data_IF_644248630352
#
_entry.id   IF_644248630352
#
_cell.length_a   1.000
_cell.length_b   1.000
_cell.length_c   1.000
_cell.angle_alpha   90.00
_cell.angle_beta   90.00
_cell.angle_gamma   90.00
#
_symmetry.space_group_name_H-M   'P 1'
#
loop_
_entity.id
_entity.type
_entity.pdbx_description
1 polymer ?
#
# COMPACT_ATOMS: atom_id res chain seq x y z
N UNK A 1 2.73 33.18 0.99
CA UNK A 1 3.44 32.68 0.10
C UNK A 1 2.90 32.74 -1.69
N UNK A 2 3.62 33.21 -2.30
CA UNK A 2 3.72 33.32 -4.01
C UNK A 2 4.06 32.31 -4.77
N UNK A 3 2.86 32.09 -5.48
CA UNK A 3 2.54 31.08 -6.53
C UNK A 3 3.32 31.32 -7.29
N UNK A 4 4.77 30.36 -7.56
CA UNK A 4 5.63 30.15 -8.33
C UNK A 4 5.03 29.57 -9.90
N UNK A 5 5.70 30.61 -10.63
CA UNK A 5 5.15 31.07 -12.21
C UNK A 5 5.09 29.34 -12.34
N UNK A 6 4.39 29.03 -13.18
CA UNK A 6 4.10 27.84 -13.92
C UNK A 6 5.05 27.81 -15.17
N UNK A 7 6.34 26.97 -15.13
CA UNK A 7 7.16 26.67 -15.96
C UNK A 7 6.49 25.56 -16.97
N UNK A 8 6.20 25.77 -18.19
CA UNK A 8 6.28 24.12 -18.67
C UNK A 8 6.81 23.75 -19.59
N UNK A 9 7.35 22.23 -18.10
CA UNK A 9 8.16 21.26 -18.95
C UNK A 9 8.04 20.11 -19.46
N UNK A 10 8.29 20.34 -20.64
CA UNK A 10 8.00 19.52 -21.54
C UNK A 10 9.21 18.21 -21.17
N UNK A 11 8.73 17.16 -20.64
CA UNK A 11 8.81 15.60 -20.36
C UNK A 11 9.26 15.03 -21.78
N UNK A 12 10.23 15.07 -22.20
CA UNK A 12 10.43 13.86 -23.14
C UNK A 12 11.04 12.40 -22.95
N UNK A 13 10.04 11.34 -22.82
CA UNK A 13 10.33 10.02 -22.72
C UNK A 13 11.18 9.47 -23.59
N UNK A 14 12.10 8.69 -23.49
CA UNK A 14 12.81 7.81 -24.04
C UNK A 14 12.72 6.49 -23.89
N UNK A 15 11.40 6.23 -23.02
CA UNK A 15 11.01 5.18 -22.96
C UNK A 15 9.66 4.92 -22.64
N UNK A 16 8.97 3.84 -23.43
CA UNK A 16 7.63 3.52 -23.26
C UNK A 16 7.11 3.20 -21.85
N UNK A 17 6.60 4.00 -21.37
CA UNK A 17 5.81 3.52 -20.30
C UNK A 17 5.12 2.54 -20.17
N UNK A 18 4.48 1.71 -20.99
CA UNK A 18 3.92 0.95 -20.91
C UNK A 18 2.64 0.90 -20.64
N UNK A 19 1.71 0.13 -20.38
CA UNK A 19 0.23 0.15 -19.98
C UNK A 19 -0.16 0.66 -18.46
N UNK A 20 -1.14 1.19 -17.95
CA UNK A 20 -1.52 2.09 -17.00
C UNK A 20 -2.08 0.46 -15.61
N UNK A 21 -2.34 -0.77 -16.19
CA UNK A 21 -3.40 -1.75 -15.64
C UNK A 21 -2.45 -2.83 -16.34
N UNK A 22 -2.47 -4.21 -15.30
CA UNK A 22 -2.57 -5.46 -15.65
C UNK A 22 -3.63 -5.64 -17.50
N UNK A 23 -3.37 -6.04 -17.63
CA UNK A 23 -3.69 -6.79 -19.13
C UNK A 23 -3.33 -8.09 -19.68
N UNK A 24 -4.51 -9.37 -19.82
CA UNK A 24 -4.77 -10.78 -19.52
C UNK A 24 -4.80 -10.65 -21.06
N UNK A 25 -3.90 -11.17 -21.35
CA UNK A 25 -3.19 -11.77 -23.09
C UNK A 25 -3.61 -12.31 -23.37
N UNK A 26 -3.85 -14.37 -22.81
CA UNK A 26 -3.83 -15.22 -23.29
C UNK A 26 -4.94 -16.19 -22.16
N UNK A 27 -5.40 -16.84 -22.67
CA UNK A 27 -6.00 -18.25 -22.30
C UNK A 27 -7.82 -18.21 -22.57
N UNK A 28 -8.37 -19.88 -22.14
CA UNK A 28 -9.82 -19.49 -22.09
C UNK A 28 -10.87 -18.87 -21.40
N UNK A 29 -11.54 -17.88 -21.58
CA UNK A 29 -12.34 -16.67 -20.71
C UNK A 29 -11.89 -15.28 -20.52
N UNK A 30 -10.53 -15.02 -21.08
CA UNK A 30 -9.84 -13.83 -21.41
C UNK A 30 -11.05 -13.20 -22.47
N UNK A 31 -11.77 -11.93 -22.15
CA UNK A 31 -12.17 -11.25 -23.42
C UNK A 31 -13.31 -11.70 -23.89
N UNK A 32 -14.33 -11.03 -24.85
CA UNK A 32 -15.27 -11.38 -25.28
C UNK A 32 -15.23 -12.42 -26.22
N UNK A 33 -16.24 -12.96 -25.80
CA UNK A 33 -16.54 -14.67 -26.98
C UNK A 33 -17.08 -14.07 -28.08
N UNK A 34 -16.25 -14.75 -29.14
CA UNK A 34 -16.35 -14.74 -30.56
C UNK A 34 -15.88 -13.29 -31.38
N UNK A 35 -14.62 -13.59 -31.08
CA UNK A 35 -13.67 -11.95 -31.49
C UNK A 35 -12.74 -12.58 -32.06
N UNK A 36 -12.30 -14.17 -32.63
CA UNK A 36 -11.98 -14.62 -33.86
C UNK A 36 -12.39 -15.96 -33.82
N UNK A 37 -12.23 -16.90 -35.29
CA UNK A 37 -12.22 -17.69 -35.36
C UNK A 37 -11.24 -18.93 -34.56
N UNK A 38 -12.25 -20.19 -34.55
CA UNK A 38 -11.04 -21.33 -34.24
C UNK A 38 -9.85 -21.26 -35.06
N UNK A 39 -8.88 -21.82 -34.14
CA UNK A 39 -7.46 -22.43 -34.89
C UNK A 39 -6.98 -20.83 -35.09
N UNK A 40 -7.01 -19.41 -34.72
CA UNK A 40 -6.35 -17.96 -35.23
C UNK A 40 -6.08 -17.71 -33.57
N UNK A 41 -4.70 -17.47 -33.56
CA UNK A 41 -4.36 -16.67 -32.65
C UNK A 41 -4.74 -15.33 -32.43
N UNK A 42 -5.33 -14.86 -31.56
CA UNK A 42 -5.07 -13.47 -31.25
C UNK A 42 -3.69 -12.68 -31.85
N UNK A 43 -4.09 -11.39 -32.07
CA UNK A 43 -2.50 -10.78 -32.26
C UNK A 43 -1.54 -10.77 -31.20
N UNK A 44 -0.60 -11.23 -30.80
CA UNK A 44 0.03 -10.85 -29.84
C UNK A 44 0.79 -9.36 -29.33
N UNK A 45 0.19 -8.61 -30.29
CA UNK A 45 1.07 -6.99 -30.38
C UNK A 45 0.49 -6.26 -29.38
N UNK A 46 -0.16 -6.72 -28.37
CA UNK A 46 -1.10 -5.97 -27.26
C UNK A 46 -0.86 -6.42 -25.89
N UNK A 47 -0.15 -7.91 -25.66
CA UNK A 47 0.00 -8.24 -24.55
C UNK A 47 1.00 -8.01 -22.97
N UNK A 48 0.70 -6.97 -22.69
CA UNK A 48 1.65 -6.88 -21.70
C UNK A 48 0.57 -6.98 -20.25
N UNK A 49 1.25 -8.56 -19.37
CA UNK A 49 0.84 -9.10 -18.36
C UNK A 49 1.15 -8.48 -17.21
N UNK A 50 1.60 -7.39 -16.81
CA UNK A 50 1.50 -6.68 -15.74
C UNK A 50 1.74 -5.01 -16.46
N UNK A 51 1.19 -3.67 -15.73
CA UNK A 51 1.42 -2.45 -15.30
C UNK A 51 2.72 -2.21 -15.48
N UNK A 52 3.44 -1.50 -15.76
CA UNK A 52 4.56 -0.55 -15.76
C UNK A 52 5.00 -0.07 -14.47
N UNK A 53 5.22 -0.64 -13.57
CA UNK A 53 5.81 -0.23 -12.06
C UNK A 53 7.61 0.64 -12.12
N UNK A 54 7.98 1.46 -11.27
CA UNK A 54 9.01 1.65 -11.37
C UNK A 54 9.70 1.35 -10.18
N UNK A 55 10.91 0.82 -9.87
CA UNK A 55 11.62 1.14 -8.50
C UNK A 55 12.94 1.70 -8.54
N UNK A 56 12.73 2.32 -7.70
CA UNK A 56 14.16 3.10 -7.00
C UNK A 56 14.74 2.87 -6.00
N UNK A 57 16.02 2.71 -5.96
CA UNK A 57 16.72 2.69 -4.51
C UNK A 57 18.45 3.35 -4.46
N UNK A 58 18.80 3.80 -3.68
CA UNK A 58 20.17 4.65 -3.49
C UNK A 58 20.76 3.63 -3.28
N UNK A 59 22.01 4.24 -3.87
CA UNK A 59 23.44 3.68 -4.37
C UNK A 59 24.10 4.25 -3.97
N UNK A 60 24.94 4.86 -2.71
CA UNK A 60 25.16 6.03 -2.19
C UNK A 60 24.45 7.81 -2.50
N UNK A 61 24.77 8.44 -2.64
CA UNK A 61 24.08 9.23 -3.07
C UNK A 61 23.49 9.09 -4.21
N UNK A 62 23.85 8.35 -5.32
CA UNK A 62 22.85 8.30 -6.27
C UNK A 62 21.52 7.75 -6.57
N UNK A 63 20.97 7.71 -7.46
CA UNK A 63 19.71 7.09 -7.64
C UNK A 63 19.73 5.92 -8.84
N UNK A 64 19.29 4.76 -8.56
CA UNK A 64 19.52 3.46 -9.15
C UNK A 64 17.64 3.37 -9.49
N UNK A 65 17.52 3.49 -10.60
CA UNK A 65 16.55 3.39 -11.26
C UNK A 65 15.81 2.04 -11.80
N UNK A 66 15.10 1.45 -11.66
CA UNK A 66 14.83 0.10 -13.07
C UNK A 66 13.58 0.12 -13.47
N UNK A 67 12.86 0.48 -14.37
CA UNK A 67 11.37 0.18 -15.02
C UNK A 67 11.25 -1.33 -15.24
N UNK A 68 9.62 -1.95 -14.86
CA UNK A 68 9.18 -3.25 -14.58
C UNK A 68 10.10 -3.63 -16.50
N UNK A 69 10.25 -5.00 -16.81
CA UNK A 69 10.60 -5.58 -18.00
C UNK A 69 11.35 -4.45 -19.13
N UNK A 70 12.34 -3.70 -18.12
CA UNK A 70 13.25 -2.81 -18.96
C UNK A 70 14.94 -2.84 -18.42
N UNK A 71 15.28 -1.71 -18.42
CA UNK A 71 16.91 -1.51 -18.07
C UNK A 71 16.87 -0.72 -16.84
N UNK A 72 18.08 -0.84 -16.41
CA UNK A 72 18.39 -0.07 -15.03
C UNK A 72 18.82 1.47 -15.47
N UNK A 73 18.75 2.04 -14.89
CA UNK A 73 19.32 3.25 -15.13
C UNK A 73 20.05 3.96 -13.52
N UNK A 74 21.29 5.04 -13.64
CA UNK A 74 21.82 5.53 -12.75
C UNK A 74 21.17 7.38 -12.61
N UNK A 75 21.10 7.95 -11.82
CA UNK A 75 21.25 8.98 -11.34
C UNK A 75 22.18 9.95 -10.72
N UNK A 76 23.20 10.43 -11.71
CA UNK A 76 24.43 10.87 -10.76
C UNK A 76 24.20 11.96 -9.76
N UNK A 77 23.87 12.56 -8.97
CA UNK A 77 23.28 13.36 -8.05
C UNK A 77 24.37 14.61 -8.13
N UNK A 78 25.40 14.20 -8.07
CA UNK A 78 26.53 15.93 -8.50
C UNK A 78 26.51 15.98 -9.99
N UNK A 79 25.87 15.68 -10.84
CA UNK A 79 25.56 16.01 -11.96
C UNK A 79 24.41 17.43 -11.85
N UNK A 80 23.69 17.19 -10.92
CA UNK A 80 22.28 18.48 -10.69
C UNK A 80 20.86 17.60 -11.38
N UNK A 81 20.22 18.65 -11.24
CA UNK A 81 18.21 17.86 -11.31
C UNK A 81 18.41 18.10 -12.65
N UNK A 82 19.22 19.49 -13.44
CA UNK A 82 19.30 18.99 -15.04
C UNK A 82 19.79 18.53 -15.99
N UNK A 83 20.71 17.30 -15.09
CA UNK A 83 20.67 15.70 -16.10
C UNK A 83 20.17 14.78 -15.96
N UNK A 84 19.62 13.97 -16.83
CA UNK A 84 19.25 12.94 -16.93
C UNK A 84 19.64 11.54 -16.36
N UNK A 85 19.14 10.53 -15.63
CA UNK A 85 19.75 9.10 -15.86
C UNK A 85 19.98 8.54 -16.89
N UNK A 86 20.88 8.10 -16.79
CA UNK A 86 21.94 7.01 -17.98
C UNK A 86 22.07 5.53 -17.75
N UNK A 87 21.68 5.10 -18.64
CA UNK A 87 21.36 3.59 -18.66
C UNK A 87 22.63 2.88 -18.20
N UNK A 88 22.69 2.08 -17.15
CA UNK A 88 23.94 1.15 -16.65
C UNK A 88 24.15 0.00 -17.96
N UNK A 89 24.84 0.26 -19.05
CA UNK A 89 25.03 -0.53 -20.22
C UNK A 89 25.56 -2.29 -19.68
N UNK A 90 26.34 -2.23 -18.79
CA UNK A 90 26.79 -3.13 -18.51
C UNK A 90 25.75 -4.24 -17.47
N UNK A 91 24.73 -3.07 -17.15
CA UNK A 91 24.02 -3.92 -16.24
C UNK A 91 23.04 -5.10 -17.30
N UNK A 92 22.18 -6.29 -16.83
CA UNK A 92 20.92 -6.67 -17.56
C UNK A 92 19.87 -5.28 -18.18
N UNK A 93 19.77 -6.30 -19.26
CA UNK A 93 18.55 -4.79 -20.38
C UNK A 93 17.52 -5.66 -19.74
N UNK A 94 17.09 -6.25 -19.15
CA UNK A 94 15.54 -6.44 -18.97
C UNK A 94 15.29 -7.26 -17.35
N UNK A 95 14.48 -6.72 -16.59
CA UNK A 95 14.61 -6.65 -14.83
C UNK A 95 12.81 -6.35 -14.61
N UNK A 96 12.61 -7.19 -13.50
CA UNK A 96 11.52 -6.56 -12.80
C UNK A 96 11.65 -5.65 -12.17
N UNK A 97 12.50 -5.78 -11.01
CA UNK A 97 12.68 -4.38 -10.24
C UNK A 97 14.18 -4.89 -9.52
N UNK A 98 14.49 -3.70 -8.84
CA UNK A 98 16.03 -3.48 -8.20
C UNK A 98 15.73 -3.24 -6.83
N UNK A 99 16.95 -3.47 -6.06
CA UNK A 99 16.67 -3.10 -4.58
C UNK A 99 18.79 -2.91 -4.35
N UNK A 100 19.30 -2.29 -3.68
CA UNK A 100 20.71 -1.98 -3.14
C UNK A 100 20.70 -2.94 -1.76
N UNK A 101 21.57 -3.45 -1.47
CA UNK A 101 21.98 -3.88 -0.16
C UNK A 101 22.53 -3.15 0.43
N UNK A 102 22.25 -3.04 2.11
CA UNK A 102 23.25 -2.37 2.80
C UNK A 102 23.85 -3.50 4.20
N UNK A 103 24.57 -3.42 4.70
CA UNK A 103 25.79 -2.24 4.04
C UNK A 103 26.71 -2.64 3.22
N UNK A 104 26.74 -3.48 2.76
CA UNK A 104 27.69 -3.78 1.46
C UNK A 104 27.42 -3.34 0.25
N UNK A 105 26.72 -2.44 -0.31
CA UNK A 105 26.44 -1.86 -0.99
C UNK A 105 26.70 -2.71 -2.65
N UNK A 106 25.67 -3.84 -2.80
CA UNK A 106 25.31 -4.59 -3.99
C UNK A 106 24.30 -4.35 -4.61
N UNK A 107 23.73 -3.77 -6.21
CA UNK A 107 22.80 -3.97 -6.61
C UNK A 107 22.00 -4.88 -7.18
N UNK A 108 21.05 -5.42 -6.66
CA UNK A 108 20.19 -6.88 -6.74
C UNK A 108 19.31 -6.10 -7.85
N UNK A 109 18.89 -6.93 -9.49
CA UNK A 109 17.77 -7.09 -10.22
C UNK A 109 17.23 -8.28 -10.19
N UNK A 110 16.34 -8.19 -9.89
CA UNK A 110 15.42 -9.38 -9.72
C UNK A 110 14.55 -9.75 -10.72
N UNK A 111 13.94 -10.74 -11.12
CA UNK A 111 13.73 -11.60 -12.53
C UNK A 111 14.39 -10.74 -13.72
N UNK A 112 15.53 -11.37 -13.88
CA UNK A 112 16.32 -10.58 -14.66
C UNK A 112 16.59 -11.72 -15.24
N UNK A 113 17.47 -11.17 -17.13
CA UNK A 113 18.45 -12.31 -17.92
C UNK A 113 19.19 -13.20 -17.48
N UNK A 114 19.74 -14.31 -17.56
CA UNK A 114 19.94 -15.03 -17.20
C UNK A 114 21.62 -14.87 -18.21
N UNK A 115 21.27 -14.08 -19.23
CA UNK A 115 22.41 -13.94 -20.55
C UNK A 115 22.23 -12.27 -20.36
N UNK A 116 23.57 -11.90 -19.57
CA UNK A 116 23.30 -10.26 -19.89
C UNK A 116 23.51 -9.75 -21.53
N UNK A 117 22.65 -8.83 -21.88
CA UNK A 117 22.33 -8.26 -22.80
C UNK A 117 21.44 -8.72 -23.78
N UNK A 118 20.91 -10.12 -23.67
CA UNK A 118 20.03 -10.78 -24.12
C UNK A 118 18.70 -10.96 -23.42
N UNK A 119 17.90 -9.97 -24.08
CA UNK A 119 16.58 -9.40 -23.11
C UNK A 119 15.43 -10.87 -23.63
N UNK A 120 15.70 -12.09 -24.53
CA UNK A 120 15.30 -13.21 -24.64
C UNK A 120 15.51 -14.19 -23.87
N UNK A 121 16.79 -14.04 -22.85
CA UNK A 121 16.57 -14.92 -21.76
C UNK A 121 16.20 -14.93 -20.42
N UNK A 122 15.50 -13.62 -20.14
CA UNK A 122 14.78 -12.98 -19.12
C UNK A 122 13.99 -14.60 -18.30
N UNK A 123 14.22 -14.69 -17.10
CA UNK A 123 13.96 -15.66 -16.14
C UNK A 123 13.24 -15.06 -14.75
N UNK A 124 12.05 -15.33 -14.64
CA UNK A 124 11.32 -14.31 -13.76
C UNK A 124 11.67 -14.80 -12.27
N UNK A 125 12.25 -16.12 -12.40
CA UNK A 125 12.88 -16.27 -10.95
C UNK A 125 14.43 -16.43 -10.89
N UNK A 126 15.30 -15.66 -11.64
CA UNK A 126 16.44 -15.41 -11.89
C UNK A 126 16.77 -14.06 -10.86
N UNK A 127 17.61 -13.98 -10.74
CA UNK A 127 17.74 -12.80 -9.58
C UNK A 127 19.52 -12.47 -9.55
N UNK A 128 20.20 -11.40 -9.88
CA UNK A 128 21.98 -11.20 -10.43
C UNK A 128 22.18 -9.99 -9.33
N UNK A 129 23.27 -9.79 -8.98
CA UNK A 129 23.65 -8.68 -8.35
C UNK A 129 25.13 -8.57 -8.95
N UNK A 130 25.22 -6.90 -8.35
CA UNK A 130 26.79 -5.98 -9.31
C UNK A 130 27.48 -6.70 -8.29
N UNK A 131 29.07 -6.27 -8.59
CA UNK A 131 30.31 -6.48 -7.96
C UNK A 131 30.08 -5.19 -6.29
N UNK A 132 30.61 -5.52 -5.28
CA UNK A 132 30.18 -4.65 -4.14
C UNK A 132 30.90 -3.41 -4.17
N UNK A 133 30.15 -1.66 -4.26
CA UNK A 133 30.43 -0.92 -4.43
C UNK A 133 30.78 -0.57 -6.12
N UNK A 134 30.21 -1.27 -7.11
CA UNK A 134 30.17 -0.90 -8.54
C UNK A 134 28.76 -1.45 -9.13
N UNK A 135 28.58 -0.22 -10.05
CA UNK A 135 27.65 -0.63 -10.28
C UNK A 135 27.80 -1.35 -12.16
N UNK A 136 29.09 -1.35 -12.13
CA UNK A 136 29.11 -1.47 -14.07
C UNK A 136 29.29 -2.87 -13.48
N UNK A 137 29.97 -3.66 -12.76
CA UNK A 137 30.42 -5.14 -13.23
C UNK A 137 29.19 -6.09 -12.73
N UNK A 138 28.90 -6.97 -13.63
CA UNK A 138 27.71 -7.49 -13.44
C UNK A 138 28.13 -9.35 -13.56
N UNK A 139 29.06 -10.07 -14.32
CA UNK A 139 29.65 -10.93 -14.35
C UNK A 139 30.60 -11.46 -13.61
N UNK A 140 30.12 -12.29 -12.86
CA UNK A 140 31.06 -13.37 -11.80
C UNK A 140 32.08 -13.78 -12.32
N UNK A 141 33.48 -13.32 -11.95
CA UNK A 141 34.56 -14.17 -12.27
C UNK A 141 35.35 -14.37 -10.48
N UNK A 142 36.37 -14.72 -10.94
CA UNK A 142 36.90 -15.10 -9.53
C UNK A 142 37.64 -14.10 -8.58
N UNK A 143 37.72 -12.72 -9.03
CA UNK A 143 38.39 -11.63 -8.23
C UNK A 143 37.41 -10.60 -8.10
N UNK A 144 35.93 -10.89 -8.43
CA UNK A 144 34.73 -9.70 -8.20
C UNK A 144 33.87 -10.59 -7.08
N UNK A 145 32.93 -9.92 -6.57
CA UNK A 145 31.64 -10.15 -5.90
C UNK A 145 30.50 -10.14 -6.41
N UNK A 146 30.32 -10.02 -8.04
CA UNK A 146 29.03 -10.44 -9.15
C UNK A 146 28.82 -11.37 -8.81
N UNK A 147 27.28 -11.65 -8.95
CA UNK A 147 26.59 -13.39 -8.91
C UNK A 147 25.20 -12.92 -9.49
N UNK A 148 24.47 -14.66 -8.95
CA UNK A 148 23.54 -14.79 -9.59
C UNK A 148 22.93 -16.21 -8.79
N UNK A 149 21.56 -16.09 -8.87
CA UNK A 149 20.95 -16.97 -8.16
C UNK A 149 19.35 -17.47 -8.89
N UNK A 150 19.17 -18.37 -8.66
CA UNK A 150 17.76 -18.64 -9.45
C UNK A 150 17.03 -19.58 -8.32
N UNK A 151 16.11 -18.87 -7.93
CA UNK A 151 14.81 -19.18 -6.96
C UNK A 151 14.00 -20.59 -7.70
N UNK A 152 13.85 -21.64 -6.87
CA UNK A 152 13.55 -22.75 -7.26
C UNK A 152 11.96 -23.18 -7.10
N UNK A 153 11.32 -22.42 -6.23
CA UNK A 153 9.42 -21.84 -5.52
C UNK A 153 9.24 -21.01 -6.02
N UNK A 154 7.89 -21.27 -7.06
CA UNK A 154 7.27 -20.07 -7.22
C UNK A 154 7.15 -19.89 -9.01
N UNK A 155 6.59 -18.48 -9.64
CA UNK A 155 6.87 -18.41 -10.75
C UNK A 155 7.29 -17.25 -11.09
N UNK A 156 7.15 -16.46 -10.47
CA UNK A 156 8.05 -15.10 -10.38
C UNK A 156 8.68 -14.23 -9.23
N UNK A 157 9.79 -13.43 -9.00
CA UNK A 157 9.98 -12.89 -8.16
C UNK A 157 9.33 -11.75 -8.09
N UNK A 158 8.57 -11.63 -6.53
CA UNK A 158 7.35 -10.29 -6.71
C UNK A 158 7.82 -9.31 -6.14
N UNK A 159 8.42 -9.47 -4.56
CA UNK A 159 9.09 -8.61 -3.93
C UNK A 159 10.68 -8.55 -3.02
N UNK A 160 10.82 -7.36 -2.84
CA UNK A 160 12.46 -7.70 -2.25
C UNK A 160 12.31 -6.44 -1.06
N UNK A 161 13.12 -6.27 -0.13
CA UNK A 161 13.21 -5.95 1.04
C UNK A 161 14.39 -6.16 1.67
N UNK A 162 15.54 -4.90 1.82
CA UNK A 162 16.36 -4.84 3.26
C UNK A 162 15.82 -5.08 4.95
N UNK A 163 16.04 -6.41 5.47
CA UNK A 163 16.23 -6.40 6.73
C UNK A 163 17.28 -6.31 7.61
N UNK A 164 17.34 -6.35 8.86
CA UNK A 164 18.23 -6.15 9.70
C UNK A 164 19.59 -7.38 9.23
N UNK A 165 19.21 -7.97 8.79
CA UNK A 165 20.79 -8.93 8.36
C UNK A 165 20.74 -9.58 7.25
N UNK A 166 19.24 -9.58 6.63
CA UNK A 166 19.35 -9.97 5.07
C UNK A 166 18.58 -9.26 4.20
N UNK A 167 18.37 -9.45 2.63
CA UNK A 167 17.20 -9.00 1.94
C UNK A 167 16.66 -9.90 1.89
N UNK A 168 15.26 -10.02 2.31
CA UNK A 168 14.10 -10.80 2.10
C UNK A 168 13.28 -10.21 0.37
N UNK A 169 13.73 -11.82 -0.19
CA UNK A 169 12.96 -11.77 -1.28
C UNK A 169 11.86 -12.71 -1.18
N UNK A 170 10.61 -11.97 -2.03
CA UNK A 170 9.43 -13.12 -1.90
C UNK A 170 8.99 -13.46 -3.59
N UNK A 171 8.79 -14.54 -3.52
CA UNK A 171 7.95 -15.16 -5.02
C UNK A 171 6.63 -15.02 -4.67
N UNK A 172 6.34 -15.06 -5.68
CA UNK A 172 4.21 -15.12 -5.95
C UNK A 172 3.69 -16.57 -4.48
N UNK A 173 4.77 -17.16 -3.74
CA UNK A 173 4.50 -18.88 -3.43
C UNK A 173 5.05 -18.46 -2.26
N UNK A 174 6.39 -17.82 -1.78
CA UNK A 174 7.61 -18.21 -0.98
C UNK A 174 8.25 -16.96 -0.39
N UNK A 175 9.12 -17.09 0.42
CA UNK A 175 9.65 -16.24 1.19
C UNK A 175 11.16 -16.71 1.57
N UNK A 176 12.20 -15.91 1.01
CA UNK A 176 13.54 -16.61 0.77
C UNK A 176 14.52 -15.44 1.57
N UNK A 177 15.20 -15.62 2.38
CA UNK A 177 16.69 -15.14 2.75
C UNK A 177 17.33 -14.46 2.06
N UNK A 178 17.93 -13.67 1.52
CA UNK A 178 19.95 -13.58 0.62
C UNK A 178 20.29 -13.00 1.94
N UNK A 179 21.57 -13.49 2.17
CA UNK A 179 22.35 -13.58 3.39
C UNK A 179 23.68 -12.78 3.02
N UNK A 180 24.62 -12.06 3.14
CA UNK A 180 25.86 -11.67 3.08
C UNK A 180 26.66 -12.82 3.83
N UNK A 181 27.53 -13.56 3.12
CA UNK A 181 28.39 -14.35 3.84
C UNK A 181 29.70 -14.31 3.63
N UNK A 182 30.15 -13.65 2.65
CA UNK A 182 31.58 -12.76 2.24
C UNK A 182 31.89 -14.01 1.46
N UNK A 183 32.90 -13.70 0.80
CA UNK A 183 34.13 -14.92 -0.26
C UNK A 183 34.26 -15.93 -0.03
N UNK A 184 33.98 -17.07 -0.38
CA UNK A 184 33.80 -17.01 -1.89
C UNK A 184 32.54 -16.74 -2.44
N UNK A 185 31.69 -16.57 -1.60
CA UNK A 185 30.16 -17.10 -1.94
C UNK A 185 29.38 -15.61 -1.90
N UNK A 186 29.78 -14.85 -1.28
CA UNK A 186 29.41 -13.02 -1.58
C UNK A 186 27.86 -13.64 -0.78
N UNK A 187 26.82 -14.31 -1.36
CA UNK A 187 25.69 -14.28 -0.69
C UNK A 187 25.54 -15.66 -0.37
N UNK A 188 24.16 -16.08 0.51
CA UNK A 188 23.48 -17.39 0.41
C UNK A 188 22.32 -16.44 0.25
N UNK A 189 21.32 -18.08 -0.32
CA UNK A 189 19.84 -17.78 -0.49
C UNK A 189 19.07 -19.23 0.42
N UNK A 190 18.32 -18.96 1.24
CA UNK A 190 17.75 -20.30 1.89
C UNK A 190 16.34 -19.38 2.30
N UNK A 191 15.35 -20.53 1.62
CA UNK A 191 13.94 -20.33 1.88
C UNK A 191 13.58 -20.70 3.35
N UNK A 192 12.69 -19.52 3.72
CA UNK A 192 12.48 -19.11 4.95
C UNK A 192 10.87 -19.45 5.18
N UNK A 193 10.02 -19.88 4.16
CA UNK A 193 8.47 -19.66 3.97
C UNK A 193 7.60 -20.20 2.88
N UNK A 194 6.62 -21.29 2.70
CA UNK A 194 5.86 -21.21 1.34
C UNK A 194 4.60 -20.86 1.87
N UNK A 195 4.11 -20.66 0.41
CA UNK A 195 2.41 -20.58 0.67
C UNK A 195 2.07 -19.43 1.23
N UNK A 196 3.24 -18.22 1.28
CA UNK A 196 3.18 -16.95 1.79
C UNK A 196 3.94 -15.64 0.84
N UNK A 197 3.77 -16.06 -0.14
CA UNK A 197 4.12 -15.06 -1.40
C UNK A 197 3.34 -13.59 -1.60
N UNK A 198 3.94 -13.03 -1.82
CA UNK A 198 3.63 -11.44 -2.03
C UNK A 198 2.61 -10.64 -3.23
N UNK A 199 2.15 -9.79 -3.47
CA UNK A 199 0.89 -9.74 -4.02
C UNK A 199 1.67 -8.59 -5.04
N UNK A 200 2.22 -8.10 -4.40
CA UNK A 200 3.18 -6.53 -5.69
C UNK A 200 4.67 -5.95 -5.32
N UNK A 201 5.29 -5.76 -5.75
CA UNK A 201 6.82 -5.46 -5.46
C UNK A 201 7.07 -4.25 -4.42
N UNK A 202 6.02 -3.44 -4.39
CA UNK A 202 6.08 -2.71 -2.97
C UNK A 202 4.61 -2.81 -2.07
N UNK A 203 4.29 -4.14 -2.16
CA UNK A 203 3.72 -4.68 -0.91
C UNK A 203 4.15 -5.26 0.17
N UNK A 204 5.22 -5.06 0.46
CA UNK A 204 5.98 -5.91 1.84
C UNK A 204 6.68 -4.57 2.18
N UNK A 205 6.79 -4.27 3.68
CA UNK A 205 7.72 -3.38 4.03
C UNK A 205 8.15 -4.35 5.66
N UNK A 206 9.59 -3.36 5.99
CA UNK A 206 10.34 -3.69 7.27
C UNK A 206 10.14 -3.02 8.23
N UNK A 207 9.75 -3.29 9.61
CA UNK A 207 10.12 -2.19 10.72
C UNK A 207 10.86 -2.60 11.52
N UNK A 208 12.19 -2.75 11.83
CA UNK A 208 12.56 -2.84 13.22
C UNK A 208 13.24 -4.25 13.06
N UNK A 209 13.46 -4.90 11.62
CA UNK A 209 13.79 -6.15 11.34
C UNK A 209 12.08 -7.09 11.35
N UNK A 210 10.92 -6.86 11.24
CA UNK A 210 10.34 -7.90 11.35
C UNK A 210 9.34 -7.38 10.02
N UNK A 211 9.73 -7.90 9.14
CA UNK A 211 8.63 -7.82 7.90
C UNK A 211 7.20 -8.06 8.27
N UNK A 212 6.82 -7.25 7.38
CA UNK A 212 4.95 -7.26 6.48
C UNK A 212 4.95 -7.31 5.27
N UNK A 213 3.68 -8.18 5.02
CA UNK A 213 3.42 -8.10 3.55
C UNK A 213 1.52 -8.71 3.54
N UNK A 214 1.46 -8.04 2.36
CA UNK A 214 -0.23 -8.53 1.29
C UNK A 214 0.12 -9.39 0.87
N UNK A 215 -0.43 -10.63 1.07
CA UNK A 215 -0.36 -12.05 0.17
C UNK A 215 -1.81 -12.01 -0.67
N UNK A 216 -2.12 -12.75 -1.40
CA UNK A 216 -3.29 -12.77 -2.17
C UNK A 216 -4.72 -13.16 -1.67
N UNK A 217 -5.05 -13.36 -0.03
CA UNK A 217 -5.48 -14.01 0.77
C UNK A 217 -5.27 -13.66 2.24
N UNK A 218 -4.41 -12.76 2.28
CA UNK A 218 -3.80 -13.28 3.87
C UNK A 218 -2.70 -11.75 4.27
N UNK A 219 -2.82 -11.60 5.58
CA UNK A 219 -1.68 -10.84 5.53
C UNK A 219 -0.30 -11.73 6.45
N UNK A 220 0.95 -11.44 6.49
CA UNK A 220 1.59 -12.25 7.10
C UNK A 220 2.88 -11.19 7.60
N UNK A 221 3.60 -11.72 8.67
CA UNK A 221 4.94 -11.15 9.06
C UNK A 221 6.25 -12.42 9.33
N UNK A 222 6.91 -11.58 9.56
CA UNK A 222 8.21 -12.29 9.79
C UNK A 222 8.96 -11.38 10.77
N UNK A 223 8.86 -12.24 11.77
CA UNK A 223 10.09 -11.77 13.19
C UNK A 223 10.79 -13.04 13.71
N UNK A 224 11.14 -13.74 12.44
CA UNK A 224 12.46 -14.64 12.76
C UNK A 224 11.81 -16.17 12.20
N UNK A 225 10.32 -16.05 11.97
CA UNK A 225 9.64 -17.28 11.63
C UNK A 225 8.29 -16.39 10.93
N UNK A 226 7.68 -16.99 9.86
CA UNK A 226 6.71 -16.91 8.77
C UNK A 226 5.61 -17.06 9.72
N UNK A 227 4.56 -16.41 9.98
CA UNK A 227 3.09 -16.40 10.58
C UNK A 227 2.09 -15.71 9.97
N UNK A 228 0.99 -16.06 9.84
CA UNK A 228 -0.15 -15.64 9.67
C UNK A 228 -0.92 -14.34 10.45
N UNK A 229 -1.18 -12.90 9.91
CA UNK A 229 -1.20 -11.84 10.96
C UNK A 229 -2.77 -11.66 11.05
N UNK A 230 -3.26 -12.35 12.10
CA UNK A 230 -4.89 -12.20 12.34
C UNK A 230 -5.15 -10.70 11.67
N UNK A 231 -6.17 -11.08 10.77
CA UNK A 231 -6.42 -9.63 11.12
C UNK A 231 -8.45 -9.61 10.70
N UNK A 232 -8.99 -8.80 11.32
CA UNK A 232 -10.63 -9.04 11.90
C UNK A 232 -11.07 -7.72 10.82
N UNK A 233 -10.32 -7.65 9.54
CA UNK A 233 -10.97 -6.79 8.26
C UNK A 233 -10.84 -7.75 6.82
N UNK A 234 -10.06 -9.12 7.51
CA UNK A 234 -9.60 -10.01 5.80
C UNK A 234 -10.71 -10.22 5.23
N UNK A 235 -12.04 -10.87 5.21
CA UNK A 235 -13.04 -10.95 4.30
C UNK A 235 -13.32 -10.09 3.84
N UNK A 236 -13.48 -8.62 4.25
CA UNK A 236 -14.08 -7.62 3.83
C UNK A 236 -12.83 -6.89 2.64
N UNK A 237 -11.46 -7.42 3.37
CA UNK A 237 -10.66 -6.78 2.46
C UNK A 237 -10.32 -7.67 1.13
N UNK A 238 -10.59 -9.02 1.28
CA UNK A 238 -9.85 -9.66 -0.38
C UNK A 238 -11.28 -10.50 -0.62
N UNK A 239 -12.34 -10.10 -0.39
CA UNK A 239 -13.59 -10.36 -1.24
C UNK A 239 -13.81 -9.04 -1.76
N UNK A 240 -12.94 -7.62 -2.00
CA UNK A 240 -12.90 -6.41 -3.06
C UNK A 240 -12.23 -6.09 -3.44
N UNK A 241 -11.13 -7.66 -3.28
CA UNK A 241 -10.29 -7.29 -3.97
C UNK A 241 -9.25 -7.92 -5.56
N UNK A 242 -8.78 -6.48 -6.20
CA UNK A 242 -8.67 -7.19 -7.26
C UNK A 242 -7.36 -7.95 -8.04
N UNK A 243 -8.30 -9.43 -7.90
CA UNK A 243 -7.15 -10.08 -9.23
C UNK A 243 -6.37 -10.26 -9.56
N UNK A 244 -6.94 -8.90 -10.83
CA UNK A 244 -6.29 -8.34 -12.15
C UNK A 244 -5.05 -7.42 -11.54
N UNK A 245 -5.43 -6.54 -11.00
CA UNK A 245 -4.39 -5.49 -10.62
C UNK A 245 -3.85 -5.56 -9.36
N UNK A 246 -3.76 -6.68 -8.46
CA UNK A 246 -3.43 -6.74 -7.13
C UNK A 246 -1.70 -6.16 -7.29
N UNK A 247 -1.07 -6.67 -8.19
CA UNK A 247 0.31 -5.89 -8.47
C UNK A 247 0.51 -4.64 -8.40
N UNK A 248 -0.29 -3.62 -8.38
CA UNK A 248 -0.25 -1.91 -8.28
C UNK A 248 -0.58 -2.20 -6.43
N UNK A 249 -0.32 -3.07 -5.54
CA UNK A 249 -0.64 -2.96 -3.95
C UNK A 249 0.59 -2.34 -4.01
N UNK A 250 0.65 -1.17 -3.36
CA UNK A 250 1.57 -0.63 -2.21
C UNK A 250 1.48 -0.51 -0.85
N UNK A 251 2.65 -0.32 -0.34
CA UNK A 251 3.05 -0.43 1.13
C UNK A 251 3.31 0.62 1.87
N UNK A 252 2.88 1.34 2.68
CA UNK A 252 3.31 1.91 3.53
C UNK A 252 3.70 2.59 4.81
N UNK A 253 4.94 3.02 5.71
CA UNK A 253 4.76 2.51 7.20
C UNK A 253 4.40 4.55 7.15
N UNK A 254 3.73 4.85 8.54
CA UNK A 254 3.58 5.82 9.34
C UNK A 254 4.25 5.79 10.43
N UNK A 255 5.76 6.03 10.78
CA UNK A 255 6.10 5.72 11.85
C UNK A 255 5.48 6.58 12.79
N UNK A 256 4.73 7.28 12.80
CA UNK A 256 4.30 8.44 14.01
C UNK A 256 3.39 7.85 14.23
N UNK A 257 2.26 7.31 14.45
CA UNK A 257 1.08 6.41 14.34
C UNK A 257 1.21 5.15 14.74
N UNK A 258 2.68 4.60 14.63
CA UNK A 258 3.36 2.89 14.18
C UNK A 258 2.16 2.25 13.38
N UNK A 259 1.93 2.36 12.44
CA UNK A 259 1.35 1.98 11.23
C UNK A 259 1.70 1.55 9.76
N UNK A 260 0.90 0.47 9.65
CA UNK A 260 1.31 0.19 7.76
C UNK A 260 0.18 -0.04 7.59
N UNK A 261 0.34 0.60 6.01
CA UNK A 261 -0.58 0.85 5.57
C UNK A 261 -0.71 0.49 4.23
N UNK A 262 -1.80 -0.79 3.86
CA UNK A 262 -1.54 -1.43 2.69
C UNK A 262 -2.90 -0.92 1.51
N UNK A 263 -2.38 0.11 0.20
CA UNK A 263 -2.92 0.66 -0.56
C UNK A 263 -3.43 -0.17 -1.57
N UNK A 264 -4.52 -0.88 -1.70
CA UNK A 264 -4.92 -1.32 -3.23
C UNK A 264 -5.95 -1.39 -3.89
N UNK A 265 -5.73 -1.81 -4.96
CA UNK A 265 -6.90 -1.74 -5.81
C UNK A 265 -8.39 -2.61 -5.57
N UNK A 266 -9.65 -2.14 -5.66
CA UNK A 266 -10.36 -3.14 -5.37
C UNK A 266 -10.83 -3.74 -6.77
N UNK A 267 -12.37 -4.47 -6.28
CA UNK A 267 -12.43 -5.48 -7.42
C UNK A 267 -12.97 -5.04 -9.01
N UNK A 268 -13.58 -3.60 -8.47
CA UNK A 268 -14.02 -2.91 -9.85
C UNK A 268 -13.12 -1.49 -10.04
N UNK A 269 -11.92 -1.67 -9.83
CA UNK A 269 -10.72 -0.66 -9.98
C UNK A 269 -10.00 -1.48 -10.60
N UNK A 270 -8.95 -0.74 -11.50
CA UNK A 270 -7.79 -0.81 -12.28
C UNK A 270 -6.45 -0.01 -11.73
N UNK A 271 -7.02 0.99 -10.96
CA UNK A 271 -5.79 1.76 -10.19
C UNK A 271 -6.38 2.04 -8.23
N UNK A 272 -5.22 2.07 -7.76
CA UNK A 272 -5.60 1.81 -6.53
C UNK A 272 -6.72 3.02 -5.85
N UNK A 273 -7.61 2.11 -5.36
CA UNK A 273 -9.14 2.87 -5.02
C UNK A 273 -9.10 2.60 -3.23
N UNK A 274 -8.93 2.36 -2.26
CA UNK A 274 -9.05 1.41 -1.01
C UNK A 274 -7.34 1.48 -0.30
N UNK A 275 -7.86 1.70 0.46
CA UNK A 275 -6.55 1.02 1.85
C UNK A 275 -6.59 0.44 3.01
N UNK A 276 -6.08 -0.43 3.55
CA UNK A 276 -6.47 -0.91 4.79
C UNK A 276 -4.88 -0.93 5.49
N UNK A 277 -5.24 -0.71 7.03
CA UNK A 277 -4.27 0.14 7.71
C UNK A 277 -4.46 -1.20 8.86
N UNK A 278 -2.92 -1.09 9.45
CA UNK A 278 -2.73 -2.17 10.69
C UNK A 278 -1.57 -1.60 11.54
N UNK A 279 -2.51 -1.06 13.57
CA UNK A 279 -1.33 -0.87 14.23
C UNK A 279 -0.49 -1.72 14.50
N UNK A 280 0.67 -1.91 14.39
CA UNK A 280 1.38 -3.13 14.74
C UNK A 280 2.21 -2.53 16.48
N UNK A 281 1.59 -1.84 16.89
CA UNK A 281 1.58 -1.50 18.59
C UNK A 281 0.27 -1.99 19.30
N UNK A 282 -1.01 -1.62 19.20
CA UNK A 282 -1.94 -1.85 19.15
C UNK A 282 -2.57 -3.09 18.83
N UNK A 283 -2.35 -3.52 17.44
CA UNK A 283 -2.83 -5.02 17.01
C UNK A 283 -4.28 -4.42 16.36
N UNK A 284 -4.26 -3.74 15.97
CA UNK A 284 -5.80 -2.91 15.59
C UNK A 284 -5.57 -2.89 14.00
N UNK A 285 -6.58 -2.95 12.99
CA UNK A 285 -7.30 -2.53 12.02
C UNK A 285 -8.10 -1.75 11.97
N UNK A 286 -7.80 -1.29 10.69
CA UNK A 286 -8.87 -0.13 9.94
C UNK A 286 -8.91 -0.66 8.34
N UNK A 287 -9.97 0.47 8.01
CA UNK A 287 -9.92 0.46 6.24
C UNK A 287 -10.71 1.45 6.09
N UNK A 288 -9.98 2.17 5.10
CA UNK A 288 -10.35 3.60 4.29
C UNK A 288 -10.39 3.73 2.60
N UNK A 289 -10.60 4.76 2.50
CA UNK A 289 -10.81 4.96 1.00
C UNK A 289 -9.61 5.44 0.68
N UNK A 290 -8.34 5.98 1.15
CA UNK A 290 -7.01 6.81 0.77
C UNK A 290 -6.68 6.15 -0.66
N UNK A 291 -6.47 6.76 -1.79
CA UNK A 291 -6.22 5.87 -2.78
C UNK A 291 -5.07 6.53 -3.06
N UNK A 292 -3.82 6.10 -2.68
CA UNK A 292 -1.81 6.37 -3.07
C UNK A 292 -1.36 5.69 -3.36
N UNK A 293 -0.67 5.76 -4.61
CA UNK A 293 0.67 4.84 -5.13
C UNK A 293 1.32 4.73 -4.94
N UNK A 294 2.06 5.96 -4.07
CA UNK A 294 3.17 5.66 -3.51
C UNK A 294 2.94 6.58 -2.03
N UNK A 295 3.81 5.86 -1.02
CA UNK A 295 4.53 6.71 -0.04
C UNK A 295 5.53 6.42 0.73
N UNK A 296 5.91 7.72 1.35
CA UNK A 296 6.95 7.97 1.74
C UNK A 296 7.24 8.74 3.39
N UNK A 297 7.25 7.30 4.58
CA UNK A 297 7.47 8.27 5.70
C UNK A 297 8.64 9.38 5.85
N UNK A 298 7.71 9.90 6.91
CA UNK A 298 8.97 11.18 7.48
C UNK A 298 9.98 10.58 8.07
N UNK A 299 10.94 11.42 7.61
CA UNK A 299 12.36 11.44 7.85
C UNK A 299 13.35 12.49 7.72
N UNK A 300 14.10 12.44 6.85
CA UNK A 300 14.37 13.38 5.74
C UNK A 300 13.24 14.78 5.93
N UNK A 301 12.14 14.78 5.40
CA UNK A 301 10.76 15.34 5.71
C UNK A 301 10.68 15.49 6.69
N UNK A 302 9.71 16.05 7.38
CA UNK A 302 9.20 16.64 8.95
C UNK A 302 7.91 15.59 8.51
N UNK A 303 7.20 15.55 7.25
CA UNK A 303 5.62 15.15 7.52
C UNK A 303 5.62 13.77 6.24
N UNK A 304 4.84 12.97 6.11
CA UNK A 304 4.95 11.64 5.38
C UNK A 304 4.42 12.62 4.01
N UNK A 305 4.99 12.01 2.68
CA UNK A 305 4.47 12.57 1.28
C UNK A 305 4.08 10.81 0.22
N UNK A 306 3.10 11.06 -0.06
CA UNK A 306 2.64 10.33 -1.33
C UNK A 306 2.37 10.81 -2.46
N UNK A 307 1.67 9.64 -3.43
CA UNK A 307 0.90 10.20 -4.92
C UNK A 307 -0.18 10.02 -4.67
N UNK A 308 -0.78 10.50 -5.52
CA UNK A 308 -1.94 9.88 -6.20
C UNK A 308 -1.84 9.68 -7.51
N UNK A 309 -2.48 8.55 -8.98
CA UNK A 309 -2.61 9.03 -9.82
C UNK A 309 -4.12 9.17 -10.45
N UNK A 310 -4.03 9.63 -11.29
CA UNK A 310 -5.62 10.09 -11.84
C UNK A 310 -5.25 9.36 -13.39
N UNK A 311 -5.96 8.05 -13.66
CA UNK A 311 -6.15 7.69 -14.85
C UNK A 311 -6.88 8.58 -15.93
N UNK A 312 -6.71 8.08 -17.03
CA UNK A 312 -7.33 8.72 -18.50
C UNK A 312 -8.92 8.46 -18.53
N UNK A 313 -9.99 9.14 -17.64
CA UNK A 313 -11.17 8.95 -17.68
C UNK A 313 -12.39 10.52 -18.08
N UNK A 314 -12.72 9.99 -18.77
CA UNK A 314 -13.90 10.24 -19.28
C UNK A 314 -14.63 10.67 -18.02
N UNK A 315 -14.81 12.42 -17.50
CA UNK A 315 -15.91 12.76 -16.90
C UNK A 315 -15.59 12.07 -15.12
N UNK A 316 -14.74 12.90 -14.51
CA UNK A 316 -14.97 13.56 -13.29
C UNK A 316 -13.65 14.67 -13.39
N UNK A 317 -13.32 15.24 -13.55
CA UNK A 317 -12.63 16.52 -13.01
C UNK A 317 -12.23 16.23 -11.71
N UNK A 318 -11.05 16.09 -11.31
CA UNK A 318 -10.45 16.80 -9.90
C UNK A 318 -10.43 18.12 -10.06
N UNK A 319 -11.05 18.82 -9.22
CA UNK A 319 -11.43 20.39 -9.18
C UNK A 319 -9.86 21.02 -9.09
N UNK A 320 -8.72 20.56 -9.66
CA UNK A 320 -7.17 21.43 -9.24
C UNK A 320 -7.02 21.33 -10.85
N UNK A 321 -7.05 22.39 -10.69
CA UNK A 321 -6.60 23.57 -12.29
C UNK A 321 -5.70 22.85 -12.86
N UNK A 322 -5.49 22.48 -13.96
CA UNK A 322 -4.23 22.22 -15.30
C UNK A 322 -4.36 20.75 -15.02
N UNK A 323 -4.60 19.60 -14.25
CA UNK A 323 -4.33 18.26 -14.51
C UNK A 323 -4.91 17.74 -15.72
N UNK A 324 -4.03 17.48 -16.36
CA UNK A 324 -4.17 16.63 -17.72
C UNK A 324 -4.53 15.36 -17.23
N UNK A 325 -5.20 14.10 -18.46
CA UNK A 325 -5.27 12.89 -18.15
C UNK A 325 -3.74 12.25 -18.11
N UNK A 326 -4.07 11.23 -17.36
CA UNK A 326 -2.88 10.30 -16.62
C UNK A 326 -1.36 11.13 -15.84
N UNK A 327 -2.30 12.12 -14.65
CA UNK A 327 -1.55 13.21 -14.06
C UNK A 327 -1.01 12.20 -12.86
N UNK A 328 -0.11 12.80 -12.03
CA UNK A 328 0.34 12.07 -10.34
C UNK A 328 0.08 13.62 -10.07
N UNK A 329 -0.95 13.72 -8.74
CA UNK A 329 -0.72 14.63 -7.45
C UNK A 329 0.45 14.06 -6.38
N UNK A 330 1.09 15.08 -5.74
CA UNK A 330 2.00 14.48 -4.76
C UNK A 330 1.27 15.69 -3.66
N UNK A 331 0.96 14.63 -2.34
CA UNK A 331 0.65 15.21 -1.55
C UNK A 331 1.34 15.04 -0.21
N UNK A 332 1.35 16.06 0.62
CA UNK A 332 2.02 16.01 2.21
C UNK A 332 0.82 15.50 3.26
N UNK A 333 1.16 14.40 3.28
CA UNK A 333 0.27 14.32 4.89
C UNK A 333 0.64 15.06 6.36
N UNK A 334 -0.28 14.15 7.02
CA UNK A 334 -0.65 14.59 8.88
C UNK A 334 -0.21 16.32 8.54
N UNK A 335 -0.52 17.03 7.86
CA UNK A 335 -1.18 18.45 7.91
C UNK A 335 -2.34 18.86 7.94
N UNK A 336 -2.44 19.45 9.18
CA UNK A 336 -3.71 19.92 9.30
C UNK A 336 -4.93 19.05 10.04
N UNK A 337 -6.23 19.08 9.25
CA UNK A 337 -7.57 18.52 9.67
C UNK A 337 -8.25 18.03 8.41
N UNK A 338 -7.86 18.45 7.37
CA UNK A 338 -9.20 18.25 6.29
C UNK A 338 -8.55 17.88 5.39
N UNK A 339 -9.29 17.35 4.13
CA UNK A 339 -8.75 16.62 2.73
C UNK A 339 -8.23 17.67 1.87
N UNK A 340 -7.03 18.43 1.84
CA UNK A 340 -6.52 19.52 1.08
C UNK A 340 -8.10 20.44 1.27
N UNK A 341 -7.63 21.22 2.53
CA UNK A 341 -9.27 22.23 2.68
C UNK A 341 -10.61 21.73 2.47
N UNK A 342 -10.38 20.39 1.79
CA UNK A 342 -12.10 19.64 2.08
C UNK A 342 -12.32 18.96 3.52
N UNK A 343 -13.84 18.75 3.98
CA UNK A 343 -14.36 18.34 4.85
C UNK A 343 -14.05 17.20 5.22
N UNK A 344 -13.10 16.38 5.88
CA UNK A 344 -12.92 15.02 5.70
C UNK A 344 -14.25 14.78 7.48
N UNK A 345 -14.93 13.59 6.96
CA UNK A 345 -15.51 12.68 7.72
C UNK A 345 -14.95 11.88 8.36
N UNK A 346 -14.50 12.30 9.95
CA UNK A 346 -13.96 11.15 10.68
C UNK A 346 -15.47 10.62 11.75
N UNK A 347 -15.40 9.78 12.16
CA UNK A 347 -16.26 8.99 12.65
C UNK A 347 -15.79 7.57 13.29
N UNK A 348 -17.09 7.02 14.87
CA UNK A 348 -16.63 6.05 14.99
C UNK A 348 -17.71 5.50 15.49
N UNK A 349 -17.92 4.01 14.19
CA UNK A 349 -19.57 3.31 15.22
C UNK A 349 -19.27 2.41 15.89
N UNK A 350 -20.01 2.16 17.51
CA UNK A 350 -19.67 0.75 17.65
C UNK A 350 -20.75 -0.14 17.47
N UNK A 351 -20.48 -1.50 18.03
CA UNK A 351 -21.51 -2.71 17.83
C UNK A 351 -22.51 -2.47 18.59
N UNK A 352 -23.61 -2.95 18.35
CA UNK A 352 -24.91 -3.18 19.16
C UNK A 352 -24.73 -3.68 20.59
N UNK A 353 -25.24 -3.19 21.63
CA UNK A 353 -24.85 -3.55 23.19
C UNK A 353 -26.04 -3.26 24.06
N UNK A 354 -26.67 -4.01 24.84
CA UNK A 354 -27.34 -4.70 25.49
C UNK A 354 -27.39 -4.71 26.95
N UNK A 355 -28.37 -5.21 27.63
CA UNK A 355 -27.80 -5.39 29.24
C UNK A 355 -28.40 -7.01 29.55
N UNK A 356 -27.83 -7.73 30.00
CA UNK A 356 -28.45 -8.49 30.63
C UNK A 356 -28.59 -9.89 29.33
N UNK A 357 -28.12 -9.62 28.30
CA UNK A 357 -28.55 -10.77 26.93
C UNK A 357 -29.22 -9.68 25.83
N UNK A 358 -30.14 -8.84 26.32
CA UNK A 358 -31.02 -8.46 25.62
C UNK A 358 -32.58 -8.66 26.45
N UNK A 359 -32.61 -9.46 27.62
CA UNK A 359 -33.79 -9.74 28.24
C UNK A 359 -34.14 -8.54 28.65
N UNK A 360 -33.95 -7.44 29.06
CA UNK A 360 -34.66 -6.48 29.60
C UNK A 360 -34.23 -5.11 28.49
N UNK A 361 -35.56 -4.49 28.34
CA UNK A 361 -35.20 -3.03 27.69
C UNK A 361 -34.06 -1.78 28.43
N UNK A 362 -33.76 -1.61 27.61
CA UNK A 362 -32.69 -0.37 28.45
C UNK A 362 -33.22 1.07 27.94
N UNK A 363 -33.03 2.01 29.31
CA UNK A 363 -33.38 2.94 29.23
C UNK A 363 -31.76 4.11 29.14
N UNK A 364 -31.87 5.05 27.98
CA UNK A 364 -30.12 6.02 28.37
C UNK A 364 -30.81 7.59 28.49
N UNK A 365 -30.58 8.27 29.98
CA UNK A 365 -31.14 9.55 29.60
C UNK A 365 -30.32 10.53 30.27
N UNK A 366 -28.98 10.24 29.80
CA UNK A 366 -27.71 11.12 29.70
C UNK A 366 -26.34 10.90 29.22
N UNK A 367 -25.64 11.18 28.83
CA UNK A 367 -24.74 11.26 28.48
C UNK A 367 -23.33 12.35 29.22
N UNK A 368 -22.08 11.56 29.16
CA UNK A 368 -21.14 12.31 28.99
C UNK A 368 -19.92 12.09 28.37
N UNK A 369 -19.42 13.07 27.37
CA UNK A 369 -18.68 12.89 26.24
C UNK A 369 -16.99 13.26 27.12
N UNK A 370 -16.13 12.66 26.77
CA UNK A 370 -15.06 12.60 26.80
C UNK A 370 -13.98 12.89 25.42
N UNK A 371 -14.26 14.05 25.09
CA UNK A 371 -13.05 14.65 24.33
C UNK A 371 -12.17 15.22 24.63
N UNK A 372 -10.81 14.92 23.97
CA UNK A 372 -9.49 15.51 24.18
C UNK A 372 -9.12 16.11 22.81
N UNK A 373 -8.40 17.45 23.46
CA UNK A 373 -7.92 18.69 21.97
C UNK A 373 -9.17 18.81 20.68
N UNK A 374 -10.84 19.21 21.30
CA UNK A 374 -11.47 19.22 20.39
C UNK A 374 -11.25 20.34 19.72
N UNK A 375 -11.56 20.24 18.59
CA UNK A 375 -11.57 21.65 17.62
C UNK A 375 -13.03 21.38 16.61
N UNK A 376 -13.90 22.56 16.92
CA UNK A 376 -15.14 22.16 16.53
C UNK A 376 -15.89 21.37 16.78
N UNK A 377 -17.40 21.41 16.23
CA UNK A 377 -18.99 19.86 16.67
C UNK A 377 -18.59 18.61 16.33
N UNK A 378 -18.83 18.04 17.29
CA UNK A 378 -18.70 16.97 16.88
C UNK A 378 -20.37 16.18 17.37
N UNK A 379 -20.81 14.92 16.55
CA UNK A 379 -22.30 14.63 16.82
C UNK A 379 -22.24 13.14 17.30
N UNK A 380 -22.84 12.89 18.56
CA UNK A 380 -23.26 11.80 19.14
C UNK A 380 -24.51 11.22 18.85
N UNK A 381 -24.76 10.08 18.16
CA UNK A 381 -25.90 9.94 17.31
C UNK A 381 -25.75 8.55 18.46
N UNK A 382 -26.82 8.32 19.42
CA UNK A 382 -27.59 7.07 19.54
C UNK A 382 -28.55 6.48 18.66
N UNK A 383 -28.09 4.86 18.33
CA UNK A 383 -29.66 4.22 18.18
C UNK A 383 -29.78 3.39 18.52
N UNK A 384 -30.99 3.27 18.95
CA UNK A 384 -31.74 2.48 20.07
C UNK A 384 -33.00 1.02 18.86
N UNK A 385 -32.96 -0.19 18.91
CA UNK A 385 -33.36 -1.60 18.43
C UNK A 385 -34.22 -2.30 19.32
N UNK A 386 -35.26 -2.57 19.30
CA UNK A 386 -36.36 -3.35 20.15
C UNK A 386 -35.82 -5.19 19.47
N UNK A 387 -35.50 -5.29 18.15
CA UNK A 387 -35.05 -6.55 17.63
C UNK A 387 -33.50 -6.13 16.98
N UNK A 388 -32.63 -7.49 16.63
CA UNK A 388 -31.34 -6.96 16.18
C UNK A 388 -31.72 -6.73 14.55
N UNK A 389 -32.90 -7.43 13.92
CA UNK A 389 -33.24 -6.82 12.36
C UNK A 389 -33.82 -5.52 12.14
N UNK A 390 -34.16 -4.70 13.53
CA UNK A 390 -34.80 -3.55 13.42
C UNK A 390 -34.44 -2.44 12.91
N UNK A 391 -34.59 -1.44 11.75
CA UNK A 391 -33.94 -0.55 11.78
C UNK A 391 -33.84 0.72 13.23
N UNK A 392 -32.53 1.13 13.51
CA UNK A 392 -32.10 1.50 14.65
C UNK A 392 -33.41 3.58 14.59
N UNK A 393 -33.49 3.56 15.65
CA UNK A 393 -33.62 4.86 15.83
C UNK A 393 -33.51 5.63 16.38
N UNK A 394 -32.62 6.91 15.99
CA UNK A 394 -31.64 7.39 16.42
C UNK A 394 -32.38 8.81 16.91
N UNK A 395 -31.43 9.35 18.16
CA UNK A 395 -31.34 10.42 18.91
C UNK A 395 -29.56 10.76 18.42
N UNK A 396 -29.64 12.29 18.10
CA UNK A 396 -28.37 12.97 18.43
C UNK A 396 -28.48 14.11 18.51
N UNK A 397 -26.64 14.41 18.97
CA UNK A 397 -26.69 15.87 19.64
C UNK A 397 -25.24 16.12 19.46
N UNK A 398 -25.39 17.41 19.44
CA UNK A 398 -24.00 17.86 18.55
C UNK A 398 -23.21 18.38 20.81
N UNK A 399 -22.45 17.84 20.34
CA UNK A 399 -21.03 17.94 21.30
C UNK A 399 -19.92 19.26 21.29
N UNK A 400 -19.94 20.40 21.54
CA UNK A 400 -19.13 21.45 21.56
C UNK A 400 -17.75 21.12 22.52
N UNK A 401 -16.99 22.06 22.58
CA UNK A 401 -15.62 22.10 23.23
C UNK A 401 -16.20 22.58 24.69
N UNK A 402 -17.11 22.75 24.86
CA UNK A 402 -17.88 23.62 25.94
C UNK A 402 -19.38 22.13 27.11
N UNK A 403 -18.78 21.28 26.05
CA UNK A 403 -20.23 20.02 26.27
C UNK A 403 -19.69 19.77 27.96
N UNK A 404 -20.44 19.91 28.57
CA UNK A 404 -20.04 18.88 29.71
C UNK A 404 -20.75 17.51 29.85
N UNK A 405 -22.05 17.73 29.52
CA UNK A 405 -22.98 16.74 29.38
C UNK A 405 -24.21 17.25 28.53
N UNK A 406 -24.73 15.91 28.52
CA UNK A 406 -25.76 16.09 27.30
C UNK A 406 -27.11 15.09 27.66
N UNK A 407 -28.02 15.69 27.34
CA UNK A 407 -29.26 15.07 27.97
C UNK A 407 -30.21 14.33 26.77
N UNK A 408 -30.56 12.87 26.76
CA UNK A 408 -31.49 12.33 25.57
C UNK A 408 -32.62 11.22 26.29
N UNK A 409 -33.20 10.78 25.65
CA UNK A 409 -34.60 9.91 26.45
C UNK A 409 -34.59 8.95 24.83
N UNK A 410 -33.98 7.62 25.42
CA UNK A 410 -33.64 6.90 24.38
C UNK A 410 -34.26 5.06 24.95
N UNK A 411 -34.91 4.88 24.51
CA UNK A 411 -35.15 3.16 24.82
C UNK A 411 -35.40 2.11 23.52
N UNK A 412 -34.43 1.19 24.35
CA UNK A 412 -34.82 -0.19 22.98
C UNK A 412 -34.12 -1.54 24.21
N UNK A 413 -33.89 -2.84 23.22
CA UNK A 413 -33.20 -4.04 24.06
C UNK A 413 -31.70 -3.89 23.47
N UNK A 414 -31.75 -3.25 22.42
CA UNK A 414 -30.10 -3.20 22.13
C UNK A 414 -30.08 -1.44 21.75
N UNK A 415 -28.66 -0.64 21.92
CA UNK A 415 -28.23 0.46 21.91
C UNK A 415 -27.05 0.54 21.15
N UNK A 416 -26.80 1.44 19.99
CA UNK A 416 -25.33 1.89 19.34
C UNK A 416 -24.82 3.18 19.70
N UNK A 417 -23.66 3.15 19.45
CA UNK A 417 -23.29 4.65 19.08
C UNK A 417 -22.53 4.59 18.31
N UNK A 418 -23.04 6.31 17.68
CA UNK A 418 -22.20 6.94 16.52
C UNK A 418 -21.86 8.34 17.23
N UNK A 419 -20.29 8.46 16.42
CA UNK A 419 -19.82 10.00 16.84
C UNK A 419 -18.97 10.04 15.57
N UNK A 420 -19.38 11.14 15.31
CA UNK A 420 -18.65 11.50 13.87
C UNK A 420 -18.43 13.33 13.84
N UNK A 421 -17.62 13.72 12.97
CA UNK A 421 -17.61 15.42 12.50
C UNK A 421 -17.63 15.45 11.33
N UNK A 422 -17.97 15.87 10.52
CA UNK A 422 -17.97 16.87 8.98
C UNK A 422 -17.55 18.10 8.76
N UNK A 423 -17.09 18.82 9.61
CA UNK A 423 -16.51 20.33 9.22
C UNK A 423 -15.31 20.30 8.58
N UNK A 424 -14.74 21.06 8.14
CA UNK A 424 -13.25 21.00 7.93
C UNK A 424 -13.01 21.76 9.08
N UNK A 425 -11.39 21.30 8.72
CA UNK A 425 -10.93 21.50 10.05
C UNK A 425 -10.98 20.92 11.42
N UNK A 426 -11.98 19.90 11.40
CA UNK A 426 -12.74 19.25 12.49
C UNK A 426 -11.90 18.23 13.21
N UNK A 427 -11.37 18.75 14.45
CA UNK A 427 -10.67 17.80 14.84
C UNK A 427 -10.91 17.01 16.54
N UNK A 428 -10.70 15.42 17.04
CA UNK A 428 -10.96 15.35 18.37
C UNK A 428 -9.94 13.93 18.41
N UNK A 429 -9.77 13.90 19.74
CA UNK A 429 -9.46 12.21 19.91
C UNK A 429 -10.50 11.76 20.92
N UNK A 430 -11.15 11.13 20.93
CA UNK A 430 -12.58 10.43 22.05
C UNK A 430 -11.96 9.62 23.05
N UNK A 431 -12.12 9.41 23.95
CA UNK A 431 -11.54 8.94 25.17
C UNK A 431 -13.05 7.43 25.57
N UNK A 432 -13.81 7.91 26.69
CA UNK A 432 -14.80 7.02 27.48
C UNK A 432 -16.13 7.65 27.39
N UNK A 433 -16.44 7.32 26.27
CA UNK A 433 -18.22 7.54 26.80
C UNK A 433 -19.13 7.06 27.80
N UNK A 434 -19.41 8.00 28.49
CA UNK A 434 -19.91 7.79 29.97
C UNK A 434 -21.59 7.90 29.67
N UNK A 435 -22.83 6.55 29.85
CA UNK A 435 -23.96 7.08 29.88
C UNK A 435 -24.62 6.60 30.99
N UNK A 436 -25.45 7.26 31.17
CA UNK A 436 -26.80 6.86 32.33
C UNK A 436 -27.44 5.93 31.90
N UNK A 437 -27.24 4.45 32.07
CA UNK A 437 -27.93 3.35 31.58
C UNK A 437 -28.96 2.74 32.48
N UNK A 438 -29.69 2.57 32.45
CA UNK A 438 -30.88 1.87 33.46
C UNK A 438 -32.04 0.99 32.78
N UNK A 439 -32.06 -0.33 33.62
CA UNK A 439 -33.02 -1.48 32.80
C UNK A 439 -33.88 -0.97 32.77
N UNK A 440 -35.12 -0.83 32.47
CA UNK A 440 -36.57 -0.50 31.69
C UNK A 440 -37.56 -1.62 31.16
N UNK A 441 -37.40 -2.68 32.12
CA UNK A 441 -38.60 -3.34 32.07
C UNK A 441 -38.49 -4.27 30.88
N UNK A 442 -39.22 -5.72 30.72
CA UNK A 442 -39.28 -6.46 29.79
C UNK A 442 -39.38 -6.38 28.48
N UNK A 443 -40.46 -5.33 28.26
CA UNK A 443 -41.30 -5.10 26.84
C UNK A 443 -40.97 -3.87 26.64
#
# INVERSE_FOLDING_TARGET
>A
STAGGGGTGNINYQISIGPDASVYGYGWGIGTWNTSTWNTPRSTSTVTLDGRNWSFDNFGEDLIATVHKGGTFRWDTSAGTGTRATVISQAPTNSRFNLVSMPDRHIFLFGTETTIGNSTTQDDLFLRFSSQEDFTTWTPTATNTAGSFRIQDGSKIVSAVRSRNAVLVWTDNSLHALQFVGAPFTFSLVQLGANCGAVGVHSAVDINGVAYWMSQNAFYLYDGTVKKLPCSVQDYVFEDFSIANYAETYAGINSEFNEITWFYPSSNSTQIDRSVSYNYLEKTWYTSNLDRTTWSDYGVYQQPYATKYFPTTTATTPTVIGLTDGASTFYEHEVGFDDDGTAMTAFITSGDFDIQDGQQMLSISRGIPDFKDQVGDATIKLGFKSFPSETASTISRSVTTSTTKFDLRGRGRQANVDIRSTAAGANWRYGTLRLDVKPDGGR
#
